data_IF_862341346980
#
_entry.id   IF_862341346980
#
_cell.length_a   1.000
_cell.length_b   1.000
_cell.length_c   1.000
_cell.angle_alpha   90.00
_cell.angle_beta   90.00
_cell.angle_gamma   90.00
#
_symmetry.space_group_name_H-M   'P 1'
#
loop_
_entity.id
_entity.type
_entity.pdbx_description
1 polymer ?
#
# COMPACT_ATOMS: atom_id res chain seq x y z
N UNK A 1 0.32 6.59 69.48
CA UNK A 1 -0.05 7.12 68.38
C UNK A 1 -0.26 5.92 67.34
N UNK A 2 -1.58 5.69 67.06
CA UNK A 2 -2.25 4.39 65.80
C UNK A 2 -1.63 5.29 64.56
N UNK A 3 -0.84 4.11 63.86
CA UNK A 3 -1.15 4.46 62.42
C UNK A 3 -2.02 4.28 61.68
N UNK A 4 -2.71 4.85 60.54
CA UNK A 4 -3.89 4.72 60.04
C UNK A 4 -3.65 4.15 59.11
N UNK A 5 -4.92 3.10 58.32
CA UNK A 5 -4.91 1.88 57.29
C UNK A 5 -4.81 3.03 56.33
N UNK A 6 -3.77 2.27 55.26
CA UNK A 6 -3.62 2.55 53.79
C UNK A 6 -5.11 2.93 53.34
N UNK A 7 -4.90 4.34 53.25
CA UNK A 7 -5.97 4.46 51.63
C UNK A 7 -5.41 3.89 50.03
N UNK A 8 -6.86 3.51 49.33
CA UNK A 8 -6.58 3.99 47.88
C UNK A 8 -5.33 4.82 47.00
N UNK A 9 -5.75 6.02 47.85
CA UNK A 9 -4.97 7.48 47.60
C UNK A 9 -3.63 7.40 47.96
N UNK A 10 -3.41 6.96 49.14
CA UNK A 10 -1.77 6.73 48.97
C UNK A 10 -0.88 5.42 49.00
N UNK A 11 -1.95 4.33 48.44
CA UNK A 11 -1.03 3.19 47.81
C UNK A 11 -0.70 3.91 46.10
N UNK A 12 -1.58 4.90 45.37
CA UNK A 12 -1.78 5.36 44.24
C UNK A 12 -0.28 6.26 44.42
N UNK A 13 -0.44 7.55 45.15
CA UNK A 13 0.72 8.00 45.58
C UNK A 13 2.01 7.52 45.93
N UNK A 14 2.02 5.83 46.71
CA UNK A 14 2.95 5.12 46.73
C UNK A 14 3.81 4.89 45.52
N UNK A 15 3.17 4.30 44.47
CA UNK A 15 2.92 3.97 42.95
C UNK A 15 3.71 5.30 42.27
N UNK A 16 3.47 6.50 42.05
CA UNK A 16 4.08 7.56 41.63
C UNK A 16 5.11 7.70 42.22
N UNK A 17 5.56 7.57 43.67
CA UNK A 17 6.58 7.86 44.29
C UNK A 17 7.88 6.62 43.42
N UNK A 18 7.24 5.06 43.86
CA UNK A 18 7.80 4.17 43.16
C UNK A 18 8.72 4.42 41.68
N UNK A 19 7.97 5.22 40.80
CA UNK A 19 7.91 5.16 39.50
C UNK A 19 9.11 6.81 39.71
N UNK A 20 8.62 7.12 40.22
CA UNK A 20 9.98 8.36 40.13
C UNK A 20 11.67 8.15 40.86
N UNK A 21 11.18 7.60 41.52
CA UNK A 21 12.56 6.67 41.90
C UNK A 21 12.96 6.12 41.08
N UNK A 22 12.53 5.84 40.01
CA UNK A 22 13.11 5.03 39.12
C UNK A 22 13.11 2.96 39.34
N UNK A 23 12.26 2.79 39.92
CA UNK A 23 11.60 1.28 41.19
C UNK A 23 11.35 0.38 39.94
N UNK A 24 12.12 -0.28 39.67
CA UNK A 24 12.17 -1.82 38.73
C UNK A 24 11.52 -3.19 39.68
N UNK A 25 11.53 -3.29 40.96
CA UNK A 25 11.12 -4.36 41.75
C UNK A 25 9.64 -4.67 41.61
N UNK A 26 9.12 -5.35 40.68
CA UNK A 26 8.07 -6.39 40.14
C UNK A 26 7.18 -6.75 41.60
N UNK A 27 7.86 -7.31 42.53
CA UNK A 27 7.42 -7.82 43.64
C UNK A 27 6.81 -6.93 44.74
N UNK A 28 7.41 -6.14 44.79
CA UNK A 28 7.24 -4.50 45.80
C UNK A 28 5.90 -4.18 45.14
N UNK A 29 6.01 -3.75 43.56
CA UNK A 29 4.53 -3.47 43.03
C UNK A 29 3.24 -4.27 42.91
N UNK A 30 3.71 -5.72 42.74
CA UNK A 30 2.60 -6.49 42.50
C UNK A 30 1.96 -6.60 44.12
N UNK A 31 2.61 -6.30 45.45
CA UNK A 31 2.48 -6.41 46.69
C UNK A 31 0.89 -5.22 46.94
N UNK A 32 1.45 -4.00 46.33
CA UNK A 32 0.96 -2.48 45.85
C UNK A 32 -0.49 -3.17 45.46
N UNK A 33 -0.12 -3.98 44.09
CA UNK A 33 -1.43 -3.87 43.75
C UNK A 33 -2.37 -5.17 44.14
N UNK A 34 -2.19 -5.90 44.58
CA UNK A 34 -2.37 -7.26 45.40
C UNK A 34 -3.08 -6.32 46.75
N UNK A 35 -3.13 -5.43 47.13
CA UNK A 35 -3.16 -4.55 48.61
C UNK A 35 -4.77 -3.89 47.67
N UNK A 36 -4.49 -3.45 46.75
CA UNK A 36 -5.64 -2.38 45.85
C UNK A 36 -7.00 -3.71 45.56
N UNK A 37 -6.25 -4.72 44.93
CA UNK A 37 -7.54 -5.68 44.56
C UNK A 37 -8.06 -6.35 45.73
N UNK A 38 -7.43 -6.41 47.27
CA UNK A 38 -8.35 -6.86 48.01
C UNK A 38 -9.17 -5.62 48.80
N UNK A 39 -8.76 -4.31 48.30
CA UNK A 39 -9.89 -3.74 49.36
C UNK A 39 -11.24 -3.37 48.33
N UNK A 40 -11.30 -4.05 47.26
CA UNK A 40 -11.62 -3.25 46.26
C UNK A 40 -13.42 -3.07 46.54
N UNK A 41 -14.09 -1.64 46.62
CA UNK A 41 -14.71 -1.34 45.30
C UNK A 41 -13.78 -0.19 44.77
N UNK A 42 -13.34 -0.61 43.39
CA UNK A 42 -12.74 0.16 42.34
C UNK A 42 -13.52 1.71 42.63
N UNK A 43 -13.09 2.66 43.07
CA UNK A 43 -13.20 3.93 43.15
C UNK A 43 -12.90 5.01 41.70
N UNK A 44 -13.94 5.26 41.13
CA UNK A 44 -13.66 6.25 39.88
C UNK A 44 -12.59 6.98 39.83
N UNK A 45 -11.93 7.23 41.25
CA UNK A 45 -10.82 7.82 41.59
C UNK A 45 -9.69 7.06 41.26
N UNK A 46 -9.38 5.77 41.33
CA UNK A 46 -8.31 5.10 41.54
C UNK A 46 -8.43 4.69 39.96
N UNK A 47 -9.64 4.41 38.91
CA UNK A 47 -9.66 4.42 37.80
C UNK A 47 -8.90 5.28 36.97
N UNK A 48 -8.94 6.41 37.52
CA UNK A 48 -8.90 7.83 36.95
C UNK A 48 -7.19 8.13 36.91
N UNK A 49 -6.56 7.78 38.02
CA UNK A 49 -5.30 8.03 38.37
C UNK A 49 -5.05 6.87 37.25
N UNK A 50 -5.09 5.44 37.67
CA UNK A 50 -4.36 4.60 36.83
C UNK A 50 -4.64 4.91 35.08
N UNK A 51 -5.26 5.56 34.36
CA UNK A 51 -5.48 6.30 33.25
C UNK A 51 -4.91 7.65 32.97
N UNK A 52 -4.74 8.42 34.01
CA UNK A 52 -3.80 9.43 33.98
C UNK A 52 -2.57 9.30 33.89
N UNK A 53 -1.70 8.71 34.87
CA UNK A 53 -0.54 8.60 35.12
C UNK A 53 0.08 7.01 34.82
N UNK A 54 1.47 6.70 34.41
CA UNK A 54 1.82 6.29 34.06
C UNK A 54 2.47 4.76 35.54
N UNK A 55 0.99 4.56 36.35
CA UNK A 55 1.83 3.46 37.52
C UNK A 55 1.37 2.03 37.20
N UNK A 56 1.39 1.85 35.75
CA UNK A 56 1.54 0.54 35.83
C UNK A 56 3.21 -0.59 35.21
N UNK A 57 3.84 -0.94 36.43
CA UNK A 57 5.06 -1.69 35.87
C UNK A 57 4.85 -2.57 34.71
N UNK A 58 5.64 -2.84 34.14
CA UNK A 58 6.11 -3.87 32.88
C UNK A 58 7.35 -4.17 32.55
N UNK A 59 7.68 -5.16 32.55
CA UNK A 59 8.81 -5.67 32.70
C UNK A 59 9.00 -6.74 31.30
N UNK A 60 10.05 -5.75 30.18
CA UNK A 60 10.20 -6.70 28.82
C UNK A 60 11.66 -6.70 28.87
N UNK A 61 11.35 -7.97 29.22
CA UNK A 61 13.17 -8.36 28.92
C UNK A 61 14.19 -7.92 30.28
N UNK A 62 14.90 -7.20 29.92
CA UNK A 62 16.22 -6.75 30.59
C UNK A 62 15.63 -5.14 31.32
N UNK A 63 14.31 -4.68 30.74
CA UNK A 63 14.05 -3.22 30.71
C UNK A 63 12.64 -3.17 31.40
N UNK A 64 12.95 -2.31 32.55
CA UNK A 64 11.36 -1.77 32.83
C UNK A 64 11.05 -0.54 32.68
N UNK A 65 9.31 -0.87 32.28
CA UNK A 65 8.51 0.37 31.81
C UNK A 65 7.56 0.62 32.82
N UNK A 66 7.49 1.72 32.90
CA UNK A 66 6.06 2.38 33.82
C UNK A 66 5.27 2.90 32.73
N UNK A 67 3.87 2.90 32.78
CA UNK A 67 3.27 2.66 31.56
C UNK A 67 1.93 2.85 32.38
N UNK A 68 0.82 3.58 31.47
CA UNK A 68 -0.59 4.14 32.00
C UNK A 68 -1.53 3.08 31.41
N UNK A 69 -2.62 2.72 32.18
CA UNK A 69 -3.98 2.26 31.69
C UNK A 69 -4.35 1.48 30.34
N UNK A 70 -4.09 3.07 29.77
CA UNK A 70 -4.14 3.45 28.05
C UNK A 70 -3.15 2.15 27.26
N UNK A 71 -1.98 2.40 28.03
CA UNK A 71 -1.01 2.12 26.84
C UNK A 71 -0.99 -0.07 27.50
N UNK A 72 -1.72 -0.34 28.37
CA UNK A 72 -1.46 -1.60 28.69
C UNK A 72 -2.47 -2.45 28.24
N UNK A 73 -2.70 -3.62 27.89
CA UNK A 73 -3.94 -4.73 27.47
C UNK A 73 -3.57 -6.03 28.28
N UNK A 74 -4.69 -6.85 28.40
CA UNK A 74 -4.89 -8.28 28.78
C UNK A 74 -4.74 -9.32 27.43
N UNK A 75 -3.97 -10.57 27.77
CA UNK A 75 -3.53 -11.19 26.25
C UNK A 75 -3.73 -12.42 27.34
N UNK A 76 -4.43 -12.89 26.23
CA UNK A 76 -4.59 -14.84 26.92
C UNK A 76 -3.46 -15.34 25.68
N UNK A 77 -3.25 -14.81 24.95
CA UNK A 77 -2.16 -15.63 23.74
C UNK A 77 -0.84 -15.52 24.40
N UNK A 78 0.28 -16.48 23.90
CA UNK A 78 1.52 -15.97 24.10
C UNK A 78 2.22 -15.07 22.93
N UNK A 79 2.78 -13.96 23.87
CA UNK A 79 3.10 -12.84 22.76
C UNK A 79 4.81 -13.11 22.78
N UNK A 80 5.07 -12.60 21.95
CA UNK A 80 6.26 -12.03 21.35
C UNK A 80 6.71 -10.43 22.38
N UNK A 81 7.93 -10.51 23.01
CA UNK A 81 8.89 -9.71 24.26
C UNK A 81 8.04 -8.39 24.21
N UNK A 82 7.62 -7.82 22.74
CA UNK A 82 7.32 -6.19 23.18
C UNK A 82 6.11 -5.50 23.11
N UNK A 83 5.35 -6.25 23.44
CA UNK A 83 3.84 -5.86 24.04
C UNK A 83 3.79 -5.63 25.37
N UNK A 84 2.98 -4.94 25.69
CA UNK A 84 2.13 -4.46 27.25
C UNK A 84 0.90 -5.67 27.45
N UNK A 85 1.27 -6.36 27.43
CA UNK A 85 0.51 -7.61 27.82
C UNK A 85 0.58 -8.12 29.58
N UNK A 86 -0.49 -7.52 30.39
CA UNK A 86 -0.21 -7.86 31.80
C UNK A 86 -0.05 -9.06 31.96
N UNK A 87 -0.56 -10.49 31.74
CA UNK A 87 -0.49 -11.41 32.09
C UNK A 87 0.81 -11.79 32.43
N UNK A 88 1.72 -11.49 31.38
CA UNK A 88 2.98 -12.11 31.67
C UNK A 88 3.95 -11.73 33.24
N UNK A 89 3.44 -10.37 33.63
CA UNK A 89 4.13 -9.82 34.71
C UNK A 89 3.33 -10.01 36.20
N UNK A 90 1.83 -10.19 35.62
CA UNK A 90 0.89 -10.36 36.75
C UNK A 90 -0.29 -11.70 36.49
N UNK A 91 0.15 -12.67 36.76
CA UNK A 91 -0.98 -13.66 35.85
C UNK A 91 -1.79 -14.14 36.88
N UNK A 92 -1.89 -13.56 38.36
CA UNK A 92 -2.87 -13.38 39.31
C UNK A 92 -3.65 -12.41 39.50
N UNK A 93 -3.41 -11.39 38.81
CA UNK A 93 -4.41 -10.39 38.75
C UNK A 93 -5.38 -9.83 37.81
N UNK A 94 -5.85 -10.81 37.11
CA UNK A 94 -6.59 -10.59 35.96
C UNK A 94 -7.57 -9.77 36.42
N UNK A 95 -8.53 -10.39 37.20
CA UNK A 95 -10.22 -9.94 37.70
C UNK A 95 -9.73 -8.14 37.86
N UNK A 96 -8.62 -7.97 38.43
CA UNK A 96 -8.03 -6.75 38.70
C UNK A 96 -8.24 -5.52 37.50
N UNK A 97 -7.12 -6.52 37.18
CA UNK A 97 -7.11 -5.48 35.81
C UNK A 97 -8.07 -5.26 34.82
N UNK A 98 -8.61 -6.05 34.75
CA UNK A 98 -9.79 -6.09 33.46
C UNK A 98 -11.08 -5.56 34.36
N UNK A 99 -11.66 -6.20 35.30
CA UNK A 99 -12.86 -5.73 36.06
C UNK A 99 -12.55 -4.30 36.86
N UNK A 100 -11.33 -4.58 37.63
CA UNK A 100 -11.10 -3.37 38.59
C UNK A 100 -11.05 -1.34 37.74
N UNK A 101 -9.69 -2.00 37.17
CA UNK A 101 -9.43 -0.78 36.32
C UNK A 101 -9.92 -1.02 34.69
N UNK A 102 -10.57 -1.83 34.27
CA UNK A 102 -11.03 -1.35 32.86
C UNK A 102 -10.48 -1.57 31.72
N UNK A 103 -9.09 -2.20 32.14
CA UNK A 103 -7.82 -2.68 31.25
C UNK A 103 -8.28 -3.55 29.53
N UNK A 104 -8.60 -2.78 28.78
CA UNK A 104 -9.20 -3.71 27.46
C UNK A 104 -8.59 -5.39 27.52
N UNK A 105 -8.69 -6.30 26.79
CA UNK A 105 -8.88 -6.95 26.24
C UNK A 105 -7.87 -6.84 25.13
N UNK A 106 -6.80 -7.62 24.65
CA UNK A 106 -6.24 -7.10 22.95
C UNK A 106 -7.15 -7.48 22.35
N UNK A 107 -6.99 -6.92 20.63
CA UNK A 107 -7.62 -7.19 20.17
C UNK A 107 -7.43 -8.37 19.27
N UNK A 108 -6.50 -9.06 19.82
CA UNK A 108 -5.76 -10.26 18.99
C UNK A 108 -7.19 -11.32 19.57
N UNK A 109 -7.19 -11.29 21.18
CA UNK A 109 -8.00 -12.33 21.57
C UNK A 109 -9.76 -12.21 21.44
N UNK A 110 -9.47 -10.66 21.19
CA UNK A 110 -11.04 -10.04 20.81
C UNK A 110 -11.38 -10.58 19.25
N UNK A 111 -10.45 -10.62 18.59
CA UNK A 111 -10.62 -11.21 17.37
C UNK A 111 -10.70 -12.66 16.85
N UNK A 112 -9.96 -13.57 18.18
CA UNK A 112 -10.18 -14.85 18.24
C UNK A 112 -11.49 -15.24 18.76
N UNK A 113 -12.13 -14.49 19.50
CA UNK A 113 -13.07 -14.54 20.43
C UNK A 113 -14.87 -15.19 19.69
N UNK A 114 -14.97 -16.81 19.35
CA UNK A 114 -16.16 -16.90 18.74
C UNK A 114 -17.54 -16.04 19.22
N UNK A 115 -17.44 -15.67 20.88
CA UNK A 115 -18.62 -14.73 21.14
C UNK A 115 -19.02 -13.81 20.50
N UNK A 116 -18.64 -13.14 19.41
CA UNK A 116 -18.97 -11.78 18.81
C UNK A 116 -19.13 -12.18 17.16
N UNK A 117 -20.10 -12.08 16.69
CA UNK A 117 -20.81 -12.34 15.82
C UNK A 117 -21.23 -11.55 14.73
N UNK A 118 -20.64 -10.38 14.94
CA UNK A 118 -21.05 -9.15 13.43
C UNK A 118 -20.06 -8.93 13.03
N UNK A 119 -19.93 -8.73 11.46
CA UNK A 119 -19.04 -7.87 10.02
C UNK A 119 -18.49 -7.02 10.99
N UNK A 120 -19.14 -5.88 11.70
CA UNK A 120 -18.82 -4.70 12.25
C UNK A 120 -17.37 -4.63 13.06
N UNK A 121 -17.91 -5.73 14.12
CA UNK A 121 -16.90 -6.27 15.39
C UNK A 121 -15.67 -7.11 14.69
N UNK A 122 -15.96 -7.73 14.03
CA UNK A 122 -14.57 -8.25 12.99
C UNK A 122 -13.51 -6.80 12.39
N UNK A 123 -14.13 -6.43 11.41
CA UNK A 123 -13.31 -5.13 11.34
C UNK A 123 -12.89 -3.96 12.11
N UNK A 124 -13.54 -4.24 13.29
CA UNK A 124 -12.85 -3.06 14.23
C UNK A 124 -12.52 -3.73 14.58
N UNK A 125 -12.45 -5.21 15.13
CA UNK A 125 -10.92 -5.59 15.69
C UNK A 125 -9.87 -5.44 14.96
N UNK A 126 -9.89 -6.23 13.72
CA UNK A 126 -8.75 -6.27 12.67
C UNK A 126 -7.85 -4.74 12.58
N UNK A 127 -8.29 -3.58 12.95
CA UNK A 127 -8.11 -2.07 12.82
C UNK A 127 -7.76 -1.72 13.75
N UNK A 128 -8.46 -2.48 14.98
CA UNK A 128 -7.71 -2.26 16.72
C UNK A 128 -6.49 -2.94 16.66
N UNK A 129 -6.39 -4.12 16.22
CA UNK A 129 -5.09 -4.61 16.23
C UNK A 129 -4.08 -3.56 15.58
N UNK A 130 -4.52 -3.27 14.37
CA UNK A 130 -3.60 -2.40 13.19
C UNK A 130 -2.79 -1.21 14.32
N UNK A 131 -3.91 -1.03 15.02
CA UNK A 131 -4.02 0.67 16.16
C UNK A 131 -2.83 -0.12 17.32
N UNK A 132 -3.08 -0.94 17.72
CA UNK A 132 -2.65 -1.62 19.38
C UNK A 132 -0.79 -1.46 18.25
N UNK A 133 -0.52 -2.34 17.14
CA UNK A 133 0.98 -2.52 16.59
C UNK A 133 1.37 -1.72 16.23
N UNK A 134 0.85 -0.32 16.02
CA UNK A 134 0.90 0.88 15.15
C UNK A 134 1.48 0.89 14.08
N UNK A 135 0.21 -0.54 13.47
CA UNK A 135 0.87 -0.56 11.87
C UNK A 135 1.80 -1.20 11.66
N UNK A 136 2.37 -1.92 12.30
CA UNK A 136 3.38 -2.86 12.64
C UNK A 136 2.68 -4.61 12.47
N UNK A 137 3.97 -5.32 11.51
CA UNK A 137 3.45 -6.68 11.53
C UNK A 137 3.16 -7.34 13.34
N UNK A 138 1.71 -7.63 13.45
CA UNK A 138 2.11 -8.86 15.05
C UNK A 138 2.61 -9.26 15.48
N UNK A 139 3.18 -9.08 16.48
CA UNK A 139 4.11 -9.88 17.44
C UNK A 139 2.62 -11.37 17.94
N UNK A 140 1.80 -12.00 17.27
CA UNK A 140 1.03 -12.61 17.50
C UNK A 140 1.25 -14.12 16.74
N UNK A 141 0.52 -15.14 16.97
CA UNK A 141 0.62 -16.05 16.33
C UNK A 141 -0.85 -16.82 15.34
N UNK A 142 0.03 -16.34 13.92
CA UNK A 142 -0.99 -15.88 12.96
C UNK A 142 -1.64 -17.40 12.34
N UNK A 143 -1.57 -18.49 12.73
CA UNK A 143 -2.15 -19.78 12.48
C UNK A 143 -3.49 -19.67 13.19
N UNK A 144 -3.69 -19.37 14.66
CA UNK A 144 -5.02 -19.05 14.88
C UNK A 144 -6.10 -18.00 14.22
N UNK A 145 -5.82 -17.02 13.62
CA UNK A 145 -6.15 -15.91 12.91
C UNK A 145 -6.63 -16.27 11.64
N UNK A 146 -5.62 -17.31 10.64
CA UNK A 146 -6.02 -18.18 9.41
C UNK A 146 -7.60 -19.06 9.46
N UNK A 147 -7.25 -19.86 10.69
CA UNK A 147 -8.57 -20.52 11.38
C UNK A 147 -9.68 -20.31 11.72
N UNK A 148 -9.64 -19.09 12.33
CA UNK A 148 -10.93 -18.22 13.09
C UNK A 148 -11.86 -17.81 11.62
N UNK A 149 -13.17 -17.85 11.59
CA UNK A 149 -13.97 -17.42 11.26
C UNK A 149 -13.73 -15.52 11.63
N UNK A 150 -13.43 -15.04 10.76
CA UNK A 150 -13.08 -13.25 11.31
C UNK A 150 -12.66 -12.70 10.17
N UNK A 151 -12.81 -13.32 8.57
CA UNK A 151 -12.89 -12.43 7.48
C UNK A 151 -14.53 -12.20 6.98
N UNK A 152 -14.70 -10.72 6.43
CA UNK A 152 -15.54 -10.58 6.30
C UNK A 152 -15.91 -10.79 4.67
N UNK A 153 -16.82 -11.93 4.29
CA UNK A 153 -17.03 -11.73 2.93
C UNK A 153 -18.24 -11.65 2.43
N UNK A 154 -18.25 -11.15 1.27
CA UNK A 154 -19.64 -10.75 0.33
C UNK A 154 -19.70 -11.50 -0.52
N UNK A 155 -21.10 -12.18 -0.79
CA UNK A 155 -21.35 -13.26 -1.51
C UNK A 155 -22.00 -12.53 -2.65
N UNK A 156 -21.62 -12.34 -3.79
CA UNK A 156 -22.58 -12.49 -4.87
C UNK A 156 -23.52 -13.62 -5.60
N UNK A 157 -25.13 -12.96 -5.00
CA UNK A 157 -25.85 -13.77 -5.05
C UNK A 157 -26.42 -13.89 -6.77
N UNK A 158 -26.35 -15.09 -6.94
CA UNK A 158 -27.23 -15.09 -8.35
C UNK A 158 -28.40 -14.00 -8.66
N UNK A 159 -28.23 -13.35 -9.96
CA UNK A 159 -29.07 -12.42 -10.54
C UNK A 159 -30.59 -12.09 -10.21
N UNK A 160 -31.50 -13.06 -9.07
CA UNK A 160 -32.75 -12.84 -8.68
C UNK A 160 -32.60 -12.68 -7.38
N UNK A 161 -31.74 -12.36 -6.91
CA UNK A 161 -32.00 -12.33 -5.31
C UNK A 161 -31.29 -10.46 -4.34
N UNK A 162 -32.67 -10.42 -4.01
CA UNK A 162 -32.54 -8.58 -3.34
C UNK A 162 -31.49 -8.32 -2.07
N UNK A 163 -30.42 -9.57 -1.81
CA UNK A 163 -30.14 -9.45 -0.22
C UNK A 163 -28.94 -9.83 -0.30
N UNK A 164 -27.75 -9.06 -0.46
CA UNK A 164 -26.26 -9.60 -0.22
C UNK A 164 -25.90 -10.51 0.88
N UNK A 165 -25.77 -11.39 1.02
CA UNK A 165 -25.31 -12.33 2.05
C UNK A 165 -23.78 -11.96 2.39
N UNK A 166 -23.98 -12.01 3.70
CA UNK A 166 -22.33 -11.41 3.90
C UNK A 166 -21.98 -12.57 5.52
N UNK A 167 -21.10 -13.27 5.37
CA UNK A 167 -20.17 -14.18 6.67
C UNK A 167 -19.27 -14.17 6.91
N UNK A 168 -18.78 -14.70 7.89
CA UNK A 168 -17.58 -14.27 8.24
C UNK A 168 -16.96 -15.50 8.27
N UNK A 169 -15.85 -15.75 7.68
CA UNK A 169 -15.09 -17.11 6.68
C UNK A 169 -13.81 -17.12 7.34
N UNK A 170 -12.50 -18.58 7.18
CA UNK A 170 -11.40 -18.59 7.84
C UNK A 170 -10.62 -18.05 6.03
N UNK A 171 -9.32 -17.96 6.30
CA UNK A 171 -8.43 -17.55 5.35
C UNK A 171 -8.76 -19.30 4.42
N UNK A 172 -8.83 -20.22 5.02
CA UNK A 172 -8.34 -21.82 4.42
C UNK A 172 -10.01 -22.04 3.33
N UNK A 173 -11.26 -21.09 3.53
CA UNK A 173 -12.19 -21.35 2.76
C UNK A 173 -12.13 -21.01 1.43
N UNK A 174 -12.94 -21.13 0.41
CA UNK A 174 -13.22 -20.53 -0.93
C UNK A 174 -14.02 -19.49 -0.85
N UNK A 175 -13.11 -18.25 -0.74
CA UNK A 175 -14.13 -16.91 -0.61
C UNK A 175 -14.11 -15.58 -1.93
N UNK A 176 -15.38 -15.74 -2.36
CA UNK A 176 -15.55 -15.10 -3.22
C UNK A 176 -15.58 -13.46 -3.44
N UNK A 177 -14.66 -13.20 -2.49
CA UNK A 177 -14.85 -11.67 -2.01
C UNK A 177 -14.82 -10.93 -0.68
N UNK A 178 -13.62 -10.89 -0.27
CA UNK A 178 -13.73 -9.74 0.90
C UNK A 178 -14.29 -8.31 1.14
N UNK A 179 -14.98 -8.02 1.70
CA UNK A 179 -15.67 -7.16 1.77
C UNK A 179 -15.35 -5.41 2.97
N UNK A 180 -14.48 -4.87 2.33
CA UNK A 180 -13.48 -3.88 2.77
C UNK A 180 -13.82 -2.66 1.74
N UNK A 181 -13.90 -1.62 2.29
CA UNK A 181 -13.47 -0.19 1.33
C UNK A 181 -11.90 0.14 1.44
N UNK A 182 -11.48 1.15 0.61
CA UNK A 182 -9.89 1.16 -0.03
C UNK A 182 -9.53 1.80 1.29
N UNK A 183 -10.15 2.66 2.44
CA UNK A 183 -9.77 2.71 3.24
C UNK A 183 -9.53 1.84 4.49
N UNK A 184 -10.01 0.70 4.45
CA UNK A 184 -9.83 -0.10 5.52
C UNK A 184 -8.84 -0.83 5.05
N UNK A 185 -8.79 -1.21 3.66
CA UNK A 185 -7.55 -2.23 2.78
C UNK A 185 -6.46 -1.21 3.14
N UNK A 186 -6.07 -0.23 2.79
CA UNK A 186 -5.16 0.76 3.05
C UNK A 186 -4.24 0.39 4.82
N UNK A 187 -5.41 0.47 5.46
CA UNK A 187 -5.48 0.46 6.96
C UNK A 187 -5.01 -0.81 7.55
N UNK A 188 -5.80 -1.67 6.44
CA UNK A 188 -5.11 -3.45 7.02
C UNK A 188 -4.42 -4.14 5.91
N UNK A 189 -3.60 -3.35 5.51
CA UNK A 189 -2.32 -3.99 4.58
C UNK A 189 -0.99 -4.54 5.16
N UNK A 190 -0.54 -4.20 6.91
CA UNK A 190 0.17 -5.06 7.34
C UNK A 190 -0.49 -6.31 7.61
N UNK A 191 -1.91 -6.25 8.17
CA UNK A 191 -2.52 -7.52 8.68
C UNK A 191 -2.47 -8.26 7.57
N UNK A 192 -2.91 -8.10 6.18
CA UNK A 192 -3.35 -8.51 4.96
C UNK A 192 -1.82 -9.60 4.70
N UNK A 193 -0.80 -8.52 5.15
CA UNK A 193 0.36 -9.22 4.78
C UNK A 193 0.95 -10.31 5.70
N UNK A 194 0.76 -9.90 7.04
CA UNK A 194 1.09 -10.91 8.42
C UNK A 194 0.21 -11.78 7.68
N UNK A 195 -1.14 -12.34 7.77
CA UNK A 195 -2.01 -13.53 7.16
C UNK A 195 -2.24 -14.11 5.77
N UNK A 196 -0.93 -13.66 4.82
CA UNK A 196 -0.74 -14.12 3.77
C UNK A 196 -1.40 -14.00 2.95
N UNK A 197 -2.50 -12.95 2.45
CA UNK A 197 -3.27 -12.71 1.57
C UNK A 197 -3.74 -11.40 0.41
N UNK A 198 -2.46 -10.89 0.49
CA UNK A 198 -1.63 -9.84 -0.54
C UNK A 198 -2.31 -10.07 -1.70
N UNK A 199 -1.63 -11.57 -2.23
CA UNK A 199 -1.82 -11.57 -3.67
C UNK A 199 -3.20 -11.68 -4.00
N UNK A 200 -4.17 -12.04 -3.07
CA UNK A 200 -5.62 -12.24 -3.21
C UNK A 200 -6.53 -10.90 -4.08
N UNK A 201 -5.97 -9.78 -4.05
CA UNK A 201 -6.40 -8.46 -4.33
C UNK A 201 -7.12 -8.78 -5.88
N UNK A 202 -8.08 -8.84 -6.03
CA UNK A 202 -8.80 -8.39 -7.03
C UNK A 202 -7.86 -7.84 -8.45
N UNK A 203 -7.47 -6.56 -7.99
CA UNK A 203 -7.06 -5.87 -9.28
C UNK A 203 -5.46 -6.43 -9.31
N UNK A 204 -5.16 -7.53 -8.53
CA UNK A 204 -3.99 -8.80 -9.32
C UNK A 204 -4.60 -9.77 -9.84
N UNK A 205 -5.87 -10.34 -9.41
CA UNK A 205 -6.90 -11.61 -10.08
C UNK A 205 -7.51 -10.92 -11.85
N UNK A 206 -8.21 -10.14 -11.84
CA UNK A 206 -8.62 -9.24 -12.98
C UNK A 206 -7.55 -9.39 -14.29
N UNK A 207 -8.14 -10.01 -14.98
CA UNK A 207 -7.48 -9.71 -16.51
C UNK A 207 -8.56 -8.63 -17.29
N UNK A 208 -7.84 -7.29 -18.21
CA UNK A 208 -8.76 -6.58 -18.60
C UNK A 208 -8.49 -7.22 -20.54
N UNK A 209 -10.12 -7.46 -20.90
CA UNK A 209 -10.27 -7.71 -21.97
C UNK A 209 -11.03 -6.74 -22.88
N UNK A 210 -10.36 -6.38 -24.50
CA UNK A 210 -10.88 -5.46 -24.88
C UNK A 210 -11.67 -5.76 -25.74
N UNK A 211 -13.26 -5.21 -25.20
CA UNK A 211 -14.55 -5.34 -26.41
C UNK A 211 -14.71 -4.93 -27.62
N UNK A 212 -14.75 -3.10 -27.02
CA UNK A 212 -14.72 -2.18 -28.85
C UNK A 212 -13.69 -1.15 -28.65
N UNK A 213 -13.63 -1.05 -29.46
CA UNK A 213 -12.92 0.45 -29.77
C UNK A 213 -13.99 1.42 -30.92
N UNK A 214 -14.72 2.33 -30.33
CA UNK A 214 -14.97 3.54 -31.22
C UNK A 214 -14.14 4.63 -31.67
N UNK A 215 -14.13 4.16 -33.14
CA UNK A 215 -13.00 4.90 -34.06
C UNK A 215 -13.53 6.02 -34.25
N UNK A 216 -13.77 7.71 -33.95
CA UNK A 216 -13.60 8.83 -34.62
C UNK A 216 -11.82 9.55 -34.23
N UNK A 217 -10.71 8.56 -34.93
CA UNK A 217 -9.55 9.09 -34.71
C UNK A 217 -8.69 10.18 -35.23
N UNK A 218 -8.90 10.95 -34.59
CA UNK A 218 -9.08 12.32 -34.03
C UNK A 218 -7.40 13.07 -34.15
N UNK A 219 -6.29 12.27 -33.70
CA UNK A 219 -5.13 12.12 -33.50
C UNK A 219 -4.26 10.97 -33.68
N UNK A 220 -2.90 10.84 -34.40
CA UNK A 220 -2.08 9.77 -34.35
C UNK A 220 -0.49 10.56 -34.16
N UNK A 221 0.08 9.70 -33.55
CA UNK A 221 1.56 10.06 -32.81
C UNK A 221 2.44 8.53 -32.78
N UNK A 222 3.51 8.74 -32.84
CA UNK A 222 4.43 7.24 -32.61
C UNK A 222 5.20 7.44 -31.16
N UNK A 223 5.74 6.85 -30.83
CA UNK A 223 6.32 6.90 -29.90
C UNK A 223 8.04 6.48 -30.03
N UNK A 224 8.68 6.24 -31.54
CA UNK A 224 10.01 6.28 -32.21
C UNK A 224 10.86 7.06 -31.70
N UNK A 225 10.54 8.62 -30.77
CA UNK A 225 11.47 9.46 -30.21
C UNK A 225 12.26 9.52 -29.20
N UNK A 226 11.05 8.56 -28.26
CA UNK A 226 11.06 7.99 -26.52
C UNK A 226 11.39 6.60 -26.48
N UNK A 227 11.02 5.83 -27.59
CA UNK A 227 11.41 4.34 -27.89
C UNK A 227 12.69 3.79 -27.01
N UNK A 228 14.08 4.21 -27.30
CA UNK A 228 15.24 4.54 -26.67
C UNK A 228 15.22 4.36 -24.75
N UNK A 229 14.39 5.56 -24.50
CA UNK A 229 14.43 5.24 -22.97
C UNK A 229 14.06 4.28 -22.57
N UNK A 230 12.10 4.27 -23.11
CA UNK A 230 11.69 3.03 -22.70
C UNK A 230 12.32 1.44 -22.92
N UNK A 231 13.15 1.57 -23.80
CA UNK A 231 13.62 -0.02 -24.00
C UNK A 231 15.05 -0.23 -22.64
N UNK A 232 14.97 1.05 -21.90
CA UNK A 232 16.04 0.65 -21.06
C UNK A 232 15.17 -0.09 -19.72
N UNK A 233 14.05 -0.17 -19.45
CA UNK A 233 13.07 -1.12 -18.69
C UNK A 233 13.53 -2.67 -19.40
N UNK A 234 13.92 -2.99 -20.89
CA UNK A 234 14.11 -4.02 -21.09
C UNK A 234 15.23 -5.32 -20.79
N UNK A 235 14.84 -6.46 -20.51
CA UNK A 235 16.40 -7.29 -20.31
C UNK A 235 17.69 -6.96 -21.29
N UNK A 236 18.48 -6.85 -21.25
CA UNK A 236 19.95 -6.27 -21.90
C UNK A 236 19.60 -7.50 -23.38
N UNK A 237 19.24 -8.81 -23.41
CA UNK A 237 18.56 -9.47 -24.38
C UNK A 237 17.62 -9.11 -25.30
N UNK A 238 16.68 -8.36 -24.34
CA UNK A 238 15.06 -8.11 -25.51
C UNK A 238 15.16 -6.64 -25.73
N UNK A 239 15.98 -5.76 -24.51
CA UNK A 239 16.03 -4.63 -24.93
C UNK A 239 15.84 -4.06 -26.65
N UNK A 240 16.47 -4.62 -27.24
CA UNK A 240 17.05 -4.58 -28.56
C UNK A 240 15.94 -4.45 -29.57
N UNK A 241 15.19 -5.84 -29.57
CA UNK A 241 13.49 -5.98 -29.93
C UNK A 241 12.87 -5.17 -29.40
N UNK A 242 12.81 -5.15 -28.33
CA UNK A 242 11.57 -4.00 -27.29
C UNK A 242 12.14 -2.66 -28.07
N UNK A 243 13.06 -2.11 -28.27
CA UNK A 243 13.04 -0.87 -29.05
C UNK A 243 12.73 -1.07 -30.60
N UNK A 244 12.72 -1.89 -31.15
CA UNK A 244 12.33 -2.03 -32.69
C UNK A 244 10.77 -2.05 -32.59
N UNK A 245 10.41 -2.55 -31.42
CA UNK A 245 8.97 -2.65 -31.69
C UNK A 245 8.41 -1.31 -31.13
N UNK A 246 9.02 -1.10 -30.10
CA UNK A 246 8.15 0.40 -30.27
C UNK A 246 8.80 1.61 -31.18
N UNK A 247 9.14 1.44 -31.80
CA UNK A 247 10.18 2.27 -32.82
C UNK A 247 8.70 2.13 -34.40
N UNK A 248 7.96 1.10 -33.86
CA UNK A 248 6.73 0.96 -34.88
C UNK A 248 5.54 1.14 -34.65
N UNK A 249 5.50 1.13 -32.82
CA UNK A 249 4.01 1.67 -32.35
C UNK A 249 3.37 2.56 -32.39
N UNK A 250 2.05 2.51 -32.96
CA UNK A 250 1.17 3.86 -32.78
C UNK A 250 0.37 3.87 -31.67
N UNK A 251 0.69 5.66 -31.77
CA UNK A 251 -0.61 6.09 -30.57
C UNK A 251 -2.29 6.25 -31.28
N UNK A 252 -2.92 5.73 -30.73
CA UNK A 252 -3.85 6.47 -31.64
C UNK A 252 -5.26 7.14 -30.63
N UNK A 253 -5.26 8.36 -30.69
CA UNK A 253 -6.41 9.00 -30.08
C UNK A 253 -7.48 8.44 -30.75
N UNK A 254 -9.02 7.69 -30.01
CA UNK A 254 -10.06 6.91 -30.14
C UNK A 254 -11.26 8.04 -29.16
N UNK A 255 -12.46 7.28 -29.65
CA UNK A 255 -13.47 8.25 -28.78
C UNK A 255 -14.10 7.83 -27.62
N UNK A 256 -13.90 6.39 -27.73
CA UNK A 256 -14.35 5.38 -26.53
C UNK A 256 -13.37 4.34 -26.61
N UNK A 257 -12.97 3.95 -25.60
CA UNK A 257 -12.53 2.21 -25.58
C UNK A 257 -13.55 1.55 -24.47
N UNK A 258 -13.97 0.49 -24.80
CA UNK A 258 -14.57 -0.46 -23.90
C UNK A 258 -13.89 -1.85 -23.54
N UNK A 259 -13.67 -2.40 -22.41
CA UNK A 259 -13.14 -3.59 -21.95
C UNK A 259 -14.13 -4.18 -21.01
N UNK A 260 -13.89 -5.69 -21.02
CA UNK A 260 -14.62 -6.41 -20.07
C UNK A 260 -13.18 -6.98 -19.56
N UNK A 261 -14.03 -7.39 -17.71
CA UNK A 261 -13.51 -7.66 -17.20
C UNK A 261 -13.27 -9.08 -16.92
N UNK A 262 -12.60 -10.22 -16.73
CA UNK A 262 -12.47 -11.62 -16.89
C UNK A 262 -11.68 -11.84 -15.23
N UNK A 263 -12.33 -12.57 -14.84
CA UNK A 263 -11.57 -13.27 -13.70
C UNK A 263 -11.98 -15.02 -13.46
N UNK A 264 -10.85 -15.44 -13.33
CA UNK A 264 -10.36 -16.80 -12.85
C UNK A 264 -11.26 -17.34 -11.79
N UNK A 265 -11.87 -17.94 -11.35
CA UNK A 265 -12.02 -18.51 -9.78
C UNK A 265 -12.63 -20.00 -9.75
N UNK A 266 -12.27 -21.18 -9.41
CA UNK A 266 -12.78 -22.09 -8.95
C UNK A 266 -12.71 -23.03 -10.56
N UNK A 267 -11.74 -22.61 -11.16
CA UNK A 267 -11.72 -23.40 -12.47
C UNK A 267 -13.16 -22.47 -13.61
N UNK A 268 -13.17 -21.56 -12.89
CA UNK A 268 -14.79 -20.75 -13.64
C UNK A 268 -14.30 -19.59 -13.94
N UNK A 269 -14.51 -19.15 -14.94
CA UNK A 269 -14.51 -17.48 -15.97
C UNK A 269 -15.86 -16.77 -15.53
N UNK A 270 -15.41 -15.99 -14.96
CA UNK A 270 -16.28 -15.10 -14.40
C UNK A 270 -16.19 -13.62 -14.91
N UNK A 271 -16.91 -13.15 -15.96
CA UNK A 271 -17.13 -11.93 -16.76
C UNK A 271 -18.23 -11.28 -16.24
N UNK A 272 -17.68 -9.45 -16.44
CA UNK A 272 -18.33 -8.03 -16.09
C UNK A 272 -19.90 -8.53 -17.15
N UNK A 273 -20.49 -8.17 -16.24
CA UNK A 273 -22.59 -8.34 -17.41
C UNK A 273 -22.13 -7.12 -18.10
N UNK A 274 -21.84 -6.02 -18.27
CA UNK A 274 -21.51 -4.93 -18.92
C UNK A 274 -19.93 -4.57 -19.31
N UNK A 275 -19.31 -3.92 -20.44
CA UNK A 275 -18.39 -3.47 -20.71
C UNK A 275 -18.14 -1.69 -19.76
N UNK A 276 -17.23 -1.91 -19.46
CA UNK A 276 -16.88 -0.74 -19.10
C UNK A 276 -15.99 0.41 -19.66
N UNK A 277 -15.84 1.76 -20.10
CA UNK A 277 -15.26 2.83 -20.47
C UNK A 277 -13.54 2.41 -20.03
N UNK A 278 -12.84 2.82 -20.51
CA UNK A 278 -10.84 2.83 -20.55
C UNK A 278 -10.65 3.99 -20.89
N UNK A 279 -9.63 5.04 -20.12
CA UNK A 279 -8.68 5.70 -20.68
C UNK A 279 -7.71 5.37 -21.94
N UNK A 280 -7.11 4.11 -21.76
CA UNK A 280 -6.55 3.75 -22.65
C UNK A 280 -6.32 1.98 -22.27
N UNK A 281 -5.67 1.19 -23.67
CA UNK A 281 -5.29 0.32 -23.80
C UNK A 281 -4.67 0.06 -24.97
N UNK A 282 -3.92 -1.11 -24.62
CA UNK A 282 -2.43 -1.38 -25.32
C UNK A 282 -2.95 -2.73 -25.92
N UNK A 283 -2.81 -2.95 -27.77
CA UNK A 283 -3.26 -4.01 -28.37
C UNK A 283 -1.67 -4.37 -28.84
N UNK A 284 -1.38 -5.36 -28.52
CA UNK A 284 0.00 -6.43 -29.18
C UNK A 284 -0.24 -7.49 -29.83
N UNK A 285 0.13 -7.49 -31.16
CA UNK A 285 -0.42 -8.45 -32.07
C UNK A 285 0.18 -8.87 -32.97
N UNK A 286 0.38 -9.38 -34.13
CA UNK A 286 1.21 -9.70 -35.24
C UNK A 286 1.51 -8.34 -35.92
N UNK A 287 0.39 -8.02 -35.93
CA UNK A 287 0.01 -6.75 -37.15
C UNK A 287 0.92 -5.70 -36.61
N UNK A 288 1.28 -5.22 -35.52
CA UNK A 288 1.66 -4.33 -34.52
C UNK A 288 1.76 -3.67 -33.05
N UNK A 289 2.51 -2.76 -32.64
CA UNK A 289 1.86 -2.18 -31.02
C UNK A 289 0.97 -1.49 -31.16
N UNK A 290 -0.25 -1.48 -31.15
CA UNK A 290 -1.40 -0.14 -31.09
C UNK A 290 -1.64 0.02 -29.97
N UNK A 291 -1.62 1.59 -29.24
CA UNK A 291 -2.11 1.82 -27.88
C UNK A 291 -2.83 2.86 -27.98
N UNK A 292 -4.43 2.01 -28.02
CA UNK A 292 -5.22 3.25 -27.89
C UNK A 292 -5.70 3.90 -26.30
N UNK A 293 -5.94 5.47 -27.12
CA UNK A 293 -5.86 6.56 -25.66
C UNK A 293 -7.35 7.11 -26.57
N UNK A 294 -8.09 7.05 -25.40
CA UNK A 294 -9.82 8.40 -24.94
C UNK A 294 -8.88 9.85 -25.35
N UNK A 295 -10.32 10.18 -25.75
CA UNK A 295 -10.79 11.88 -26.38
C UNK A 295 -10.70 12.50 -25.23
N UNK A 296 -11.75 12.04 -24.28
CA UNK A 296 -12.44 12.11 -23.49
C UNK A 296 -11.54 13.29 -22.03
N UNK A 297 -12.60 14.00 -21.68
CA UNK A 297 -11.70 15.14 -20.23
C UNK A 297 -10.50 14.33 -19.45
N UNK A 298 -10.31 13.37 -19.37
CA UNK A 298 -9.74 12.95 -18.87
C UNK A 298 -8.00 12.18 -19.16
N UNK A 299 -7.93 12.90 -20.13
CA UNK A 299 -6.76 12.70 -21.31
C UNK A 299 -5.72 12.91 -20.41
N UNK A 300 -5.33 14.05 -19.41
CA UNK A 300 -4.12 14.03 -18.25
C UNK A 300 -4.23 12.68 -17.15
N UNK A 301 -5.77 12.29 -16.56
CA UNK A 301 -5.55 10.40 -16.18
C UNK A 301 -5.12 9.53 -17.02
N UNK A 302 -5.33 9.94 -18.76
CA UNK A 302 -4.68 9.07 -19.06
C UNK A 302 -3.39 8.62 -19.14
N UNK A 303 -2.71 9.86 -19.58
CA UNK A 303 -1.04 10.11 -20.02
C UNK A 303 -0.11 9.95 -18.88
N UNK A 304 -1.14 10.40 -17.51
CA UNK A 304 0.34 10.61 -16.00
C UNK A 304 -0.65 9.38 -15.11
N UNK A 305 -1.13 8.39 -15.26
CA UNK A 305 -1.55 7.56 -14.59
C UNK A 305 -1.83 6.17 -15.30
N UNK A 306 -2.87 5.79 -15.96
CA UNK A 306 -3.44 5.06 -16.62
C UNK A 306 -2.68 4.09 -17.97
N UNK A 307 -2.21 5.37 -18.27
CA UNK A 307 -0.77 4.34 -19.34
C UNK A 307 0.38 4.27 -19.22
N UNK A 308 1.36 4.85 -18.12
CA UNK A 308 2.28 4.21 -17.74
C UNK A 308 1.89 2.75 -16.61
N UNK A 309 0.92 2.84 -16.09
CA UNK A 309 0.75 1.82 -15.50
C UNK A 309 0.18 0.24 -16.61
N UNK A 310 -0.41 0.72 -17.70
CA UNK A 310 -0.57 -0.17 -18.60
C UNK A 310 0.68 -0.47 -19.30
N UNK A 311 1.56 0.69 -19.85
CA UNK A 311 2.72 0.05 -20.29
C UNK A 311 3.92 -0.78 -19.37
N UNK A 312 3.98 -0.65 -18.41
CA UNK A 312 4.69 -1.79 -17.20
C UNK A 312 4.04 -2.80 -17.52
N UNK A 313 2.70 -3.33 -16.94
CA UNK A 313 2.51 -4.09 -17.18
C UNK A 313 2.37 -5.36 -18.79
N UNK A 314 2.54 -4.36 -19.79
CA UNK A 314 2.86 -4.73 -21.05
C UNK A 314 4.55 -5.23 -21.05
N UNK A 315 5.31 -4.17 -20.75
CA UNK A 315 6.42 -4.15 -20.48
C UNK A 315 7.48 -5.56 -19.44
N UNK A 316 6.22 -6.09 -18.57
CA UNK A 316 6.55 -7.44 -18.05
C UNK A 316 5.60 -8.02 -18.13
N UNK A 317 4.86 -8.82 -19.35
CA UNK A 317 3.96 -9.95 -19.17
C UNK A 317 5.01 -10.77 -20.05
N UNK A 318 6.26 -11.02 -20.49
CA UNK A 318 7.15 -12.23 -20.41
C UNK A 318 8.12 -12.39 -19.40
N UNK A 319 8.14 -11.76 -18.36
CA UNK A 319 9.31 -11.75 -17.17
C UNK A 319 9.13 -12.99 -16.28
N UNK A 320 9.53 -13.54 -16.34
CA UNK A 320 8.98 -15.04 -14.79
C UNK A 320 9.46 -14.38 -13.64
N UNK A 321 9.92 -12.66 -13.38
CA UNK A 321 9.40 -12.21 -12.02
C UNK A 321 7.87 -12.42 -12.07
N UNK A 322 7.86 -13.26 -10.41
CA UNK A 322 6.26 -13.04 -10.80
C UNK A 322 5.20 -11.55 -10.40
N UNK A 323 4.52 -11.54 -10.71
CA UNK A 323 3.55 -10.48 -10.50
C UNK A 323 3.89 -9.74 -9.42
N UNK A 324 4.83 -9.66 -8.59
CA UNK A 324 5.29 -8.14 -7.72
C UNK A 324 4.62 -7.09 -8.14
N UNK A 325 4.04 -6.27 -7.30
CA UNK A 325 2.85 -5.15 -8.32
C UNK A 325 4.13 -4.19 -8.94
N UNK A 326 3.04 -3.19 -9.89
CA UNK A 326 4.01 -2.51 -10.89
C UNK A 326 5.05 -1.50 -9.48
N UNK A 327 6.07 -1.79 -9.90
CA UNK A 327 7.34 -0.87 -9.20
C UNK A 327 7.24 -0.16 -9.37
N UNK A 328 7.04 0.97 -8.20
CA UNK A 328 6.38 2.64 -8.27
C UNK A 328 7.94 3.15 -9.36
N UNK A 329 8.90 3.03 -8.96
CA UNK A 329 10.05 3.55 -9.63
C UNK A 329 9.69 2.85 -11.25
N UNK A 330 8.77 2.32 -11.94
CA UNK A 330 8.88 1.60 -13.39
C UNK A 330 7.98 2.69 -13.70
N UNK A 331 6.65 2.56 -12.93
CA UNK A 331 5.39 3.81 -13.38
C UNK A 331 5.73 5.12 -13.20
N UNK A 332 6.82 5.45 -12.61
CA UNK A 332 7.20 6.48 -12.02
C UNK A 332 8.58 7.18 -13.61
N UNK A 333 9.67 6.53 -13.78
CA UNK A 333 9.76 6.76 -14.69
C UNK A 333 9.64 6.63 -16.06
N UNK A 334 8.60 5.89 -16.18
CA UNK A 334 7.67 5.81 -17.42
C UNK A 334 6.59 7.39 -17.49
N UNK A 335 5.96 7.16 -16.53
CA UNK A 335 5.19 8.80 -16.12
C UNK A 335 6.15 9.97 -17.12
N UNK A 336 7.50 10.13 -16.29
CA UNK A 336 8.54 11.07 -16.65
C UNK A 336 8.84 11.19 -17.76
N UNK A 337 8.93 9.85 -19.21
CA UNK A 337 9.24 9.56 -19.71
C UNK A 337 8.20 10.19 -21.27
N UNK A 338 6.91 9.79 -20.54
CA UNK A 338 5.83 10.23 -21.69
C UNK A 338 5.50 11.92 -21.26
N UNK A 339 5.72 12.32 -19.98
CA UNK A 339 5.20 13.62 -19.76
C UNK A 339 6.45 15.21 -20.45
N UNK A 340 7.74 14.22 -20.34
CA UNK A 340 8.87 15.57 -20.82
C UNK A 340 9.81 15.32 -22.16
N UNK A 341 10.12 16.23 -22.40
CA UNK A 341 10.90 16.53 -23.98
C UNK A 341 12.13 15.74 -23.98
N UNK A 342 12.31 14.99 -25.27
CA UNK A 342 13.08 13.64 -25.17
C UNK A 342 15.09 14.43 -24.91
N UNK A 343 15.07 15.46 -24.87
CA UNK A 343 16.38 16.35 -24.81
C UNK A 343 16.91 16.21 -23.44
N UNK A 344 15.72 16.12 -22.39
CA UNK A 344 15.61 16.46 -20.47
C UNK A 344 15.69 14.35 -20.29
N UNK A 345 15.29 13.47 -21.03
CA UNK A 345 15.60 12.40 -20.52
C UNK A 345 16.16 11.52 -19.82
N UNK A 346 18.03 12.01 -20.80
CA UNK A 346 19.05 10.64 -20.70
C UNK A 346 19.08 11.49 -18.84
N UNK A 347 19.01 12.47 -18.67
CA UNK A 347 19.43 13.13 -17.37
C UNK A 347 18.43 12.78 -16.35
N UNK A 348 17.05 12.67 -16.68
CA UNK A 348 15.89 12.38 -15.82
C UNK A 348 16.08 10.92 -15.25
N UNK A 349 16.69 9.99 -16.42
CA UNK A 349 16.78 8.36 -15.81
C UNK A 349 17.95 8.16 -15.44
N UNK A 350 18.97 8.97 -15.37
CA UNK A 350 20.25 8.98 -15.18
C UNK A 350 20.03 9.10 -13.26
N UNK A 351 19.08 10.41 -13.04
CA UNK A 351 19.19 10.66 -11.91
C UNK A 351 18.25 9.57 -11.50
N UNK A 352 17.28 8.89 -11.99
CA UNK A 352 16.66 8.18 -11.44
C UNK A 352 16.84 6.51 -11.23
N UNK A 353 18.32 6.45 -11.95
CA UNK A 353 19.44 5.35 -11.36
C UNK A 353 18.83 4.25 -12.17
N UNK A 354 18.71 4.52 -13.36
CA UNK A 354 18.01 4.04 -14.66
C UNK A 354 19.29 3.94 -15.89
N UNK A 355 19.81 3.27 -15.99
CA UNK A 355 20.78 3.18 -17.00
C UNK A 355 21.09 2.97 -18.41
N UNK A 356 21.94 3.41 -19.49
CA UNK A 356 21.39 3.34 -20.86
C UNK A 356 22.03 1.59 -21.24
N UNK A 357 21.07 1.72 -22.55
CA UNK A 357 21.21 0.33 -22.88
C UNK A 357 22.54 0.10 -24.11
N UNK A 358 22.94 -0.91 -24.47
CA UNK A 358 24.36 -0.73 -25.00
C UNK A 358 24.42 -0.75 -26.27
N UNK A 359 23.44 -0.46 -27.12
CA UNK A 359 22.89 -0.08 -28.42
C UNK A 359 22.58 1.04 -28.93
N UNK A 360 23.31 2.08 -30.22
CA UNK A 360 22.27 3.38 -30.41
C UNK A 360 21.07 3.58 -30.61
N UNK A 361 20.85 4.89 -29.79
CA UNK A 361 19.50 5.75 -30.62
C UNK A 361 19.25 6.14 -31.49
N UNK A 362 18.96 5.39 -32.90
CA UNK A 362 18.98 5.45 -34.26
C UNK A 362 17.83 6.98 -34.64
N UNK A 363 16.82 6.85 -33.44
CA UNK A 363 15.83 8.21 -33.22
C UNK A 363 17.09 9.95 -33.30
N UNK A 364 17.66 9.35 -32.29
CA UNK A 364 18.89 10.81 -31.82
C UNK A 364 20.07 11.42 -33.69
N UNK A 365 20.33 9.97 -33.86
CA UNK A 365 21.57 9.91 -34.84
C UNK A 365 20.38 10.95 -36.21
N UNK A 366 19.40 10.45 -36.38
CA UNK A 366 18.26 10.65 -37.72
C UNK A 366 17.75 12.52 -37.44
N UNK A 367 17.90 12.38 -35.84
CA UNK A 367 17.59 14.06 -35.91
C UNK A 367 19.13 14.95 -35.66
N UNK A 368 20.44 14.34 -35.41
CA UNK A 368 21.59 15.16 -35.80
C UNK A 368 21.67 15.30 -37.18
N UNK A 369 21.36 14.32 -37.98
CA UNK A 369 21.33 14.22 -39.46
C UNK A 369 20.80 15.45 -40.60
N UNK A 370 19.37 15.26 -39.97
CA UNK A 370 18.61 16.15 -40.52
C UNK A 370 19.20 17.70 -40.03
N UNK A 371 19.43 18.40 -39.07
CA UNK A 371 20.21 19.95 -38.51
C UNK A 371 21.52 19.65 -39.18
N UNK A 372 22.29 18.88 -39.52
CA UNK A 372 23.35 19.10 -40.24
C UNK A 372 23.29 19.66 -41.44
N UNK A 373 22.40 18.86 -42.28
CA UNK A 373 21.83 19.10 -43.97
C UNK A 373 21.35 20.50 -43.80
N UNK A 374 20.68 21.13 -42.49
CA UNK A 374 20.35 22.58 -42.80
C UNK A 374 21.34 23.71 -42.69
N UNK A 375 22.44 23.44 -42.48
CA UNK A 375 23.10 24.44 -42.40
C UNK A 375 23.29 25.17 -43.99
N UNK A 376 23.12 26.49 -43.86
CA UNK A 376 22.98 27.25 -45.57
C UNK A 376 24.93 27.15 -45.50
N UNK A 377 25.31 26.62 -46.80
CA UNK A 377 26.44 27.05 -47.60
C UNK A 377 26.62 28.22 -47.44
N UNK A 378 27.52 29.12 -46.85
CA UNK A 378 28.63 30.14 -46.88
C UNK A 378 28.70 30.61 -48.41
N UNK A 379 27.71 31.64 -48.63
CA UNK A 379 27.93 32.27 -50.00
C UNK A 379 29.37 33.38 -49.65
N UNK A 380 30.87 32.98 -50.35
CA UNK A 380 31.41 33.81 -50.30
C UNK A 380 31.70 34.78 -51.09
N UNK A 381 31.06 35.87 -50.47
CA UNK A 381 31.17 37.28 -51.16
C UNK A 381 31.20 38.05 -50.35
N UNK A 382 32.57 39.06 -50.59
CA UNK A 382 33.56 39.70 -50.41
C UNK A 382 33.30 40.50 -49.17
N UNK A 383 34.25 41.23 -48.54
CA UNK A 383 34.52 42.03 -47.18
C UNK A 383 33.77 43.16 -47.38
N UNK A 384 32.32 43.29 -46.86
CA UNK A 384 32.30 45.04 -46.52
C UNK A 384 32.68 45.40 -45.93
N UNK A 385 33.90 46.37 -46.14
CA UNK A 385 34.34 47.65 -45.64
C UNK A 385 33.56 48.95 -44.55
N UNK A 386 33.50 48.33 -43.41
CA UNK A 386 32.88 49.85 -42.57
C UNK A 386 33.68 50.98 -42.27
N UNK A 387 33.29 51.75 -42.90
CA UNK A 387 33.59 53.60 -42.63
C UNK A 387 33.30 53.78 -41.40
N UNK A 388 34.18 53.93 -40.39
CA UNK A 388 33.64 54.49 -39.28
C UNK A 388 34.26 56.27 -39.41
N UNK A 389 32.62 56.62 -38.94
CA UNK A 389 32.44 57.89 -38.82
C UNK A 389 32.86 58.02 -37.37
N UNK A 390 34.42 59.53 -37.57
CA UNK A 390 34.84 59.98 -36.35
C UNK A 390 33.34 60.60 -34.99
N UNK A 391 33.99 60.59 -34.04
CA UNK A 391 33.27 61.58 -32.87
C UNK A 391 33.42 62.77 -32.74
N UNK A 392 33.33 63.96 -33.31
CA UNK A 392 33.68 65.69 -33.10
C UNK A 392 32.96 65.80 -31.11
N UNK A 393 34.01 66.21 -30.82
CA UNK A 393 33.50 67.29 -29.74
C UNK A 393 32.30 68.46 -29.46
#
# INVERSE_FOLDING_TARGET
MGVRDATAKDLVEELLLLRNEGCEDIARVTGIYNYLDKEMIASSEMRTAFVASAIILVKRDALSIWLSASECFWSEAETTQLNSSLKACYPDLKQFFLEALGISISAYDRLLDSAWTSLADAKRNMLSLMDETKGAVPEFPVEPVRKAKVFPVEHALEINQPSRLYELCSVDTEINMLYFDLIEVRRLQPFFQWVSIEDRYLSRCVKEELDTVVYLATRRWDLRAKAYHIARFGSCHDALSLYRRLCTAQIIQVFCIYTSLEIVQDDQVIQSDLPHAVPAHISDDDDGLIIYVDKNEQQQLCFFSVLPRKLQEWLMKDSHRGSDGASFEVVNALTSILASDVAALDGILEDQGIVQVPFENQAAIQRKNKIKVRLPTADEREPLTLVIRERSF
#
